data_IF_312527439341
#
_entry.id   IF_312527439341
#
_cell.length_a   1.000
_cell.length_b   1.000
_cell.length_c   1.000
_cell.angle_alpha   90.00
_cell.angle_beta   90.00
_cell.angle_gamma   90.00
#
_symmetry.space_group_name_H-M   'P 1'
#
loop_
_entity.id
_entity.type
_entity.pdbx_description
1 polymer ?
#
# COMPACT_ATOMS: atom_id res chain seq x y z
N UNK A 1 -13.87 10.83 -2.15
CA UNK A 1 -13.77 10.44 -0.78
C UNK A 1 -13.07 9.04 -0.58
N UNK A 2 -13.66 8.05 -1.06
CA UNK A 2 -13.17 6.38 -0.43
C UNK A 2 -11.91 6.23 -1.43
N UNK A 3 -11.76 6.70 -2.59
CA UNK A 3 -10.31 6.66 -3.76
C UNK A 3 -9.12 7.24 -3.17
N UNK A 4 -9.69 9.36 -2.39
CA UNK A 4 -8.68 9.12 -1.94
C UNK A 4 -7.86 9.05 -0.71
N UNK A 5 -8.93 8.11 0.18
CA UNK A 5 -8.87 7.60 1.40
C UNK A 5 -7.72 6.48 1.50
N UNK A 6 -8.14 5.52 0.12
CA UNK A 6 -7.38 4.65 -0.32
C UNK A 6 -5.30 4.76 -0.88
N UNK A 7 -5.55 5.78 -1.92
CA UNK A 7 -4.63 6.62 -1.62
C UNK A 7 -3.69 7.12 -0.81
N UNK A 8 -4.07 7.55 -0.13
CA UNK A 8 -3.79 7.97 1.65
C UNK A 8 -3.36 6.55 2.54
N UNK A 9 -4.03 5.97 2.55
CA UNK A 9 -4.14 4.89 3.62
C UNK A 9 -2.81 3.80 2.44
N UNK A 10 -2.63 3.66 1.71
CA UNK A 10 -1.56 2.59 0.68
C UNK A 10 -0.09 3.54 1.13
N UNK A 11 -0.34 4.42 0.88
CA UNK A 11 1.06 5.43 1.28
C UNK A 11 1.44 5.27 2.04
N UNK A 12 0.53 5.19 3.46
CA UNK A 12 0.93 5.29 4.59
C UNK A 12 1.22 3.68 5.43
N UNK A 13 0.91 2.91 4.58
CA UNK A 13 1.42 1.63 4.43
C UNK A 13 2.55 1.39 3.71
N UNK A 14 2.89 1.58 2.54
CA UNK A 14 3.87 1.44 1.93
C UNK A 14 5.16 2.12 3.05
N UNK A 15 4.99 3.39 3.57
CA UNK A 15 6.17 3.71 4.33
C UNK A 15 6.07 3.11 5.37
N UNK A 16 5.34 2.24 6.28
CA UNK A 16 5.36 1.88 7.49
C UNK A 16 5.86 0.78 7.18
N UNK A 17 5.57 -0.56 6.04
CA UNK A 17 6.24 -1.35 5.31
C UNK A 17 7.93 -1.37 4.87
N UNK A 18 8.24 0.03 4.67
CA UNK A 18 9.79 0.11 4.06
C UNK A 18 10.83 -0.51 5.06
N UNK A 19 11.42 -1.13 4.16
CA UNK A 19 12.47 -1.25 5.24
C UNK A 19 13.34 -0.06 5.19
N UNK A 20 13.49 -0.05 6.58
CA UNK A 20 14.49 1.09 8.07
C UNK A 20 15.90 0.28 7.54
N UNK A 21 16.84 1.09 6.95
CA UNK A 21 18.28 0.53 7.22
C UNK A 21 18.84 -1.26 6.80
N UNK A 22 17.79 -1.50 6.09
CA UNK A 22 17.86 -3.00 5.56
C UNK A 22 17.39 -3.66 5.84
N UNK A 23 16.91 -3.14 7.61
CA UNK A 23 15.87 -4.84 7.78
C UNK A 23 14.32 -4.54 7.65
N UNK A 24 13.85 -5.81 7.39
CA UNK A 24 12.58 -5.75 6.67
C UNK A 24 11.66 -5.97 8.48
N UNK A 25 10.48 -5.44 8.56
CA UNK A 25 9.72 -5.09 9.29
C UNK A 25 9.75 -6.52 9.87
N UNK A 26 9.88 -6.83 11.60
CA UNK A 26 9.63 -8.44 11.74
C UNK A 26 8.10 -8.63 11.58
N UNK A 27 7.10 -8.31 11.11
CA UNK A 27 5.89 -8.93 10.45
C UNK A 27 6.14 -9.54 9.14
N UNK A 28 7.20 -8.90 8.76
CA UNK A 28 7.69 -9.44 7.02
C UNK A 28 8.67 -10.67 7.21
N UNK A 29 9.37 -10.77 8.60
CA UNK A 29 10.14 -12.57 8.50
C UNK A 29 8.91 -13.62 7.99
N UNK A 30 7.78 -13.51 7.87
CA UNK A 30 6.94 -14.44 6.99
C UNK A 30 6.90 -14.33 6.11
N UNK A 31 7.48 -15.51 5.15
CA UNK A 31 7.35 -15.31 3.42
C UNK A 31 5.81 -15.01 2.78
N UNK A 32 4.66 -15.33 3.25
CA UNK A 32 3.58 -14.97 2.70
C UNK A 32 3.23 -13.44 3.08
N UNK A 33 4.02 -12.66 3.99
CA UNK A 33 3.57 -11.22 4.54
C UNK A 33 4.52 -10.42 3.35
N UNK A 34 5.98 -11.17 3.26
CA UNK A 34 7.05 -10.10 2.34
C UNK A 34 6.04 -9.78 0.92
N UNK A 35 5.27 -10.96 0.31
CA UNK A 35 5.03 -10.64 -0.89
C UNK A 35 3.58 -9.89 -0.99
N UNK A 36 2.68 -10.68 -0.05
CA UNK A 36 1.37 -10.49 0.27
C UNK A 36 0.87 -8.90 0.42
N UNK A 37 1.30 -8.47 1.44
CA UNK A 37 1.65 -7.19 1.93
C UNK A 37 1.83 -6.00 0.75
N UNK A 38 3.15 -6.08 0.17
CA UNK A 38 2.89 -4.90 -1.04
C UNK A 38 2.32 -5.06 -2.10
N UNK A 39 2.10 -7.09 -2.46
CA UNK A 39 0.79 -6.75 -3.52
C UNK A 39 -0.59 -6.16 -3.19
N UNK A 40 -1.07 -6.52 -1.95
CA UNK A 40 -2.81 -5.39 -1.86
C UNK A 40 -1.79 -4.26 -1.52
N UNK A 41 -1.12 -3.45 -0.81
CA UNK A 41 -1.20 -2.43 -0.91
C UNK A 41 -0.98 -1.62 -2.41
N UNK A 42 -0.38 -2.19 -3.52
CA UNK A 42 -0.50 -1.82 -4.93
C UNK A 42 -1.69 -2.23 -5.31
N UNK A 43 -2.07 -2.87 -5.21
CA UNK A 43 -3.61 -3.13 -5.73
C UNK A 43 -4.80 -1.95 -5.22
N UNK A 44 -4.65 -1.62 -3.78
CA UNK A 44 -5.81 -0.47 -2.85
C UNK A 44 -4.92 0.71 -3.47
N UNK A 45 -3.98 1.03 -4.07
CA UNK A 45 -2.99 1.83 -4.29
C UNK A 45 -3.35 2.25 -5.94
N UNK A 46 -3.84 1.46 -6.89
CA UNK A 46 -4.26 1.47 -8.03
C UNK A 46 -5.23 1.74 -8.31
N UNK A 47 -6.70 0.74 -7.41
CA UNK A 47 -8.01 1.11 -7.24
C UNK A 47 -8.19 2.57 -6.85
N UNK A 48 -7.56 3.12 -5.58
CA UNK A 48 -8.07 4.12 -5.07
C UNK A 48 -7.59 5.35 -6.29
N UNK A 49 -6.73 5.28 -6.83
CA UNK A 49 -6.39 6.21 -7.78
C UNK A 49 -7.48 5.90 -9.16
N UNK A 50 -7.39 4.69 -9.68
CA UNK A 50 -8.57 5.26 -10.64
C UNK A 50 -9.82 5.89 -9.88
N UNK A 51 -10.43 5.52 -9.04
CA UNK A 51 -11.49 5.83 -8.68
C UNK A 51 -11.25 7.58 -7.87
N UNK A 52 -9.77 8.03 -7.44
CA UNK A 52 -10.10 9.15 -7.90
C UNK A 52 -9.95 10.13 -9.14
N UNK A 53 -9.40 9.55 -10.20
CA UNK A 53 -9.28 10.13 -11.87
C UNK A 53 -10.54 9.99 -12.20
N UNK A 54 -11.48 8.80 -11.89
CA UNK A 54 -13.16 8.50 -12.17
C UNK A 54 -13.83 9.82 -11.78
N UNK A 55 -13.78 10.59 -10.68
CA UNK A 55 -14.36 11.13 -9.75
C UNK A 55 -14.12 12.96 -10.42
N UNK A 56 -13.18 12.73 -10.79
CA UNK A 56 -12.51 14.23 -11.26
C UNK A 56 -12.68 14.44 -12.99
N UNK A 57 -12.28 13.32 -13.88
CA UNK A 57 -12.83 13.50 -15.32
C UNK A 57 -14.24 12.85 -15.44
#
# INVERSE_FOLDING_TARGET
>A
MIGAFLVVLSIALLWVFLPRNGQSHRWMELPFFETGVPLVIIMAFSAGLTMVIDRIF
#
